data_IF_754430639166
#
_entry.id   IF_754430639166
#
_cell.length_a   1.000
_cell.length_b   1.000
_cell.length_c   1.000
_cell.angle_alpha   90.00
_cell.angle_beta   90.00
_cell.angle_gamma   90.00
#
_symmetry.space_group_name_H-M   'P 1'
#
loop_
_entity.id
_entity.type
_entity.pdbx_description
1 polymer ?
#
# COMPACT_ATOMS: atom_id res chain seq x y z
N UNK A 1 1.85 -7.39 -14.27
CA UNK A 1 1.04 -7.85 -13.00
C UNK A 1 2.26 -8.55 -12.21
N UNK A 2 2.25 -9.89 -12.33
CA UNK A 2 3.29 -10.28 -11.10
C UNK A 2 4.54 -10.12 -11.16
N UNK A 3 4.93 -9.45 -11.92
CA UNK A 3 6.08 -8.75 -11.38
C UNK A 3 6.09 -7.17 -10.46
N UNK A 4 4.73 -6.39 -10.40
CA UNK A 4 4.79 -5.78 -9.48
C UNK A 4 4.73 -6.51 -8.12
N UNK A 5 3.67 -7.28 -8.43
CA UNK A 5 3.36 -7.80 -6.83
C UNK A 5 4.84 -8.51 -6.18
N UNK A 6 5.69 -8.76 -7.12
CA UNK A 6 7.09 -8.87 -6.04
C UNK A 6 7.91 -7.85 -5.48
N UNK A 7 7.47 -6.98 -5.54
CA UNK A 7 8.08 -5.64 -5.20
C UNK A 7 7.81 -5.44 -3.91
N UNK A 8 8.79 -5.08 -3.39
CA UNK A 8 8.67 -4.66 -1.72
C UNK A 8 8.63 -3.77 -1.24
N UNK A 9 7.40 -2.54 -0.91
CA UNK A 9 7.36 -1.37 -0.52
C UNK A 9 7.76 -1.14 0.98
N UNK A 10 8.97 -0.21 1.02
CA UNK A 10 9.77 0.74 1.95
C UNK A 10 9.24 1.70 1.98
N UNK A 11 8.73 2.69 3.45
CA UNK A 11 8.48 3.88 3.64
C UNK A 11 9.51 4.99 3.48
N UNK A 12 9.65 6.22 2.93
CA UNK A 12 10.76 6.86 2.77
C UNK A 12 10.78 8.06 3.73
N UNK A 13 9.80 7.82 4.53
CA UNK A 13 9.70 8.99 5.98
C UNK A 13 8.79 8.15 6.87
N UNK A 14 9.66 7.80 7.86
CA UNK A 14 9.44 7.22 9.46
C UNK A 14 9.10 8.46 10.13
N UNK A 15 7.81 8.86 10.25
CA UNK A 15 7.28 9.72 10.30
C UNK A 15 5.62 9.55 10.08
N UNK A 16 4.98 10.19 11.50
CA UNK A 16 2.95 10.29 11.59
C UNK A 16 3.09 10.34 9.77
N UNK A 17 2.41 9.84 9.29
CA UNK A 17 1.77 9.61 7.96
C UNK A 17 0.55 10.62 8.48
N UNK A 18 0.57 11.47 7.37
CA UNK A 18 -0.44 12.83 7.48
C UNK A 18 -1.54 12.39 7.09
N UNK A 19 -2.83 11.61 7.74
CA UNK A 19 -3.97 11.08 7.63
C UNK A 19 -4.50 11.86 6.62
N UNK A 20 -4.28 13.09 6.88
CA UNK A 20 -5.35 14.29 6.06
C UNK A 20 -4.89 14.27 4.75
N UNK A 21 -3.49 14.30 4.29
CA UNK A 21 -2.92 14.42 3.12
C UNK A 21 -3.50 13.20 2.53
N UNK A 22 -3.33 11.70 3.11
CA UNK A 22 -3.61 10.78 2.60
C UNK A 22 -4.97 10.58 2.03
N UNK A 23 -5.81 11.25 2.69
CA UNK A 23 -7.33 11.32 2.68
C UNK A 23 -8.20 11.93 1.51
N UNK A 24 -6.84 13.24 1.27
CA UNK A 24 -7.44 14.34 0.15
C UNK A 24 -6.88 14.08 -0.68
N UNK A 25 -5.47 13.08 -0.98
CA UNK A 25 -4.64 12.73 -2.34
C UNK A 25 -5.43 11.52 -3.02
N UNK A 26 -5.72 10.79 -2.30
CA UNK A 26 -6.18 9.53 -2.65
C UNK A 26 -7.51 8.82 -2.08
N UNK A 27 -8.14 9.80 -1.36
CA UNK A 27 -9.78 9.55 -1.12
C UNK A 27 -10.66 9.64 -1.57
N UNK A 28 -10.61 10.50 -2.90
CA UNK A 28 -11.35 10.66 -4.44
C UNK A 28 -11.29 9.29 -5.23
N UNK A 29 -10.08 9.15 -5.01
CA UNK A 29 -9.61 7.92 -6.19
C UNK A 29 -10.55 6.40 -5.09
N UNK A 30 -10.10 6.45 -4.02
CA UNK A 30 -10.24 4.78 -3.20
C UNK A 30 -11.38 4.71 -2.25
N UNK A 31 -11.66 5.40 -1.93
CA UNK A 31 -12.59 5.66 -0.86
C UNK A 31 -14.54 5.43 -1.10
N UNK A 32 -14.81 5.45 -2.75
CA UNK A 32 -15.58 4.88 -3.24
C UNK A 32 -15.33 3.54 -3.36
N UNK A 33 -14.40 2.87 -3.75
CA UNK A 33 -13.95 1.13 -4.38
C UNK A 33 -13.40 0.82 -3.18
N UNK A 34 -13.23 1.20 -1.69
CA UNK A 34 -12.91 0.40 -0.80
C UNK A 34 -13.41 1.25 0.61
N UNK A 35 -14.45 0.56 1.12
CA UNK A 35 -15.01 1.52 2.44
C UNK A 35 -13.90 1.44 3.45
N UNK A 36 -13.26 0.53 2.91
CA UNK A 36 -12.18 0.60 4.71
C UNK A 36 -11.22 0.90 4.17
N UNK A 37 -10.85 2.04 3.15
CA UNK A 37 -10.03 2.34 2.54
C UNK A 37 -8.95 3.27 3.52
N UNK A 38 -9.27 4.36 4.57
CA UNK A 38 -8.27 4.66 5.63
C UNK A 38 -7.48 3.56 6.21
N UNK A 39 -7.86 2.49 6.99
CA UNK A 39 -7.73 1.31 7.61
C UNK A 39 -6.68 0.95 6.77
N UNK A 40 -7.09 0.33 5.41
CA UNK A 40 -6.25 -0.52 4.34
C UNK A 40 -4.67 0.32 4.49
N UNK A 41 -4.97 1.76 4.30
CA UNK A 41 -3.32 2.69 4.13
C UNK A 41 -2.69 2.81 5.13
N UNK A 42 -3.83 3.01 6.63
CA UNK A 42 -2.66 2.51 7.87
C UNK A 42 -1.79 1.48 7.48
N UNK A 43 -3.07 0.36 7.47
CA UNK A 43 -2.31 -1.12 7.23
C UNK A 43 -1.14 -1.42 6.29
N UNK A 44 -0.99 -0.85 5.15
CA UNK A 44 -0.08 -0.64 4.16
C UNK A 44 0.87 0.06 4.30
N UNK A 45 1.21 0.70 4.92
CA UNK A 45 1.84 1.94 5.30
C UNK A 45 2.87 1.60 6.61
N UNK A 46 2.57 0.76 7.38
CA UNK A 46 2.73 0.07 8.64
C UNK A 46 3.77 -1.13 8.23
N UNK A 47 3.43 -1.78 7.14
CA UNK A 47 4.00 -3.12 6.63
C UNK A 47 4.77 -2.85 5.51
N UNK A 48 4.70 -1.53 4.91
CA UNK A 48 5.58 -1.13 4.12
C UNK A 48 7.54 -0.79 4.74
N UNK A 49 8.18 -1.99 5.01
CA UNK A 49 9.58 -1.72 6.06
C UNK A 49 10.42 -2.53 4.91
N UNK A 50 9.61 -2.73 3.61
CA UNK A 50 10.82 -3.39 2.54
C UNK A 50 11.33 -4.75 2.94
N UNK A 51 10.46 -6.08 3.99
CA UNK A 51 10.41 -7.13 4.43
C UNK A 51 9.61 -7.94 3.35
N UNK A 52 8.51 -7.52 2.70
CA UNK A 52 7.21 -8.04 2.11
C UNK A 52 6.98 -7.81 0.78
N UNK A 53 6.68 -9.20 0.33
CA UNK A 53 6.49 -8.10 -1.41
C UNK A 53 4.73 -7.95 -0.68
N UNK A 54 4.26 -7.00 -2.36
CA UNK A 54 3.06 -6.89 -2.38
C UNK A 54 1.55 -7.72 -1.83
N UNK A 55 2.04 -9.25 -2.99
CA UNK A 55 1.42 -10.13 -2.35
C UNK A 55 1.11 -10.41 -1.32
N UNK A 56 2.24 -10.65 -0.06
CA UNK A 56 2.14 -11.11 1.06
C UNK A 56 1.45 -9.64 2.20
N UNK A 57 1.54 -8.52 1.33
CA UNK A 57 1.17 -7.70 2.29
C UNK A 57 -0.26 -7.79 1.64
N UNK A 58 -1.02 -7.80 0.76
CA UNK A 58 -2.31 -8.06 0.37
C UNK A 58 -2.62 -9.29 1.00
N UNK A 59 -2.64 -10.13 1.25
CA UNK A 59 -2.42 -11.62 1.58
C UNK A 59 -2.89 -11.04 3.16
N UNK A 60 -2.25 -10.46 3.92
CA UNK A 60 -2.03 -9.87 5.29
C UNK A 60 -3.40 -9.19 5.93
N UNK A 61 -3.28 -7.89 4.86
CA UNK A 61 -4.31 -6.74 5.06
C UNK A 61 -5.73 -7.72 4.66
N UNK A 62 -6.02 -8.73 4.04
CA UNK A 62 -7.36 -9.21 3.01
C UNK A 62 -7.77 -9.97 4.29
N UNK A 63 -6.89 -10.78 4.75
CA UNK A 63 -6.97 -11.44 6.38
C UNK A 63 -7.71 -10.39 7.56
N UNK A 64 -7.11 -9.37 7.60
CA UNK A 64 -6.88 -8.69 9.04
C UNK A 64 -7.92 -7.62 8.82
N UNK A 65 -8.47 -6.63 7.75
CA UNK A 65 -9.46 -6.06 7.70
C UNK A 65 -10.06 -6.56 6.44
N UNK A 66 -10.50 -6.20 5.33
CA UNK A 66 -11.15 -7.22 5.02
C UNK A 66 -10.78 -7.90 3.16
N UNK A 67 -11.49 -8.55 2.70
CA UNK A 67 -10.58 -9.07 1.54
C UNK A 67 -10.61 -7.84 0.24
N UNK A 68 -9.39 -8.26 -0.71
CA UNK A 68 -8.77 -7.34 -1.08
C UNK A 68 -8.22 -8.29 -2.32
N UNK A 69 -8.21 -7.62 -3.92
CA UNK A 69 -7.67 -7.78 -4.65
C UNK A 69 -5.92 -7.50 -4.37
N UNK A 70 -4.54 -8.57 -4.73
CA UNK A 70 -3.44 -7.89 -4.56
C UNK A 70 -2.90 -7.15 -5.94
N UNK A 71 -3.79 -6.80 -7.37
CA UNK A 71 -4.16 -6.03 -7.88
C UNK A 71 -4.29 -4.33 -7.59
N UNK A 72 -5.52 -4.54 -6.75
CA UNK A 72 -6.02 -2.90 -5.54
C UNK A 72 -4.61 -2.81 -5.00
N UNK A 73 -4.14 -3.54 -4.16
CA UNK A 73 -2.65 -3.37 -3.57
C UNK A 73 -1.83 -3.21 -4.46
N UNK A 74 -1.26 -3.41 -5.30
CA UNK A 74 -0.63 -3.04 -6.46
C UNK A 74 -1.08 -1.41 -7.18
N UNK A 75 -1.87 -0.97 -7.03
CA UNK A 75 -2.28 -0.15 -7.73
C UNK A 75 -2.02 1.05 -6.37
N UNK A 76 -2.53 1.23 -5.47
CA UNK A 76 -2.55 1.77 -4.23
C UNK A 76 -0.86 2.04 -4.05
N UNK A 77 0.33 0.93 -3.75
CA UNK A 77 1.77 1.02 -3.83
C UNK A 77 2.01 2.20 -4.91
N UNK A 78 1.66 1.81 -6.11
CA UNK A 78 2.27 2.23 -7.50
C UNK A 78 1.71 4.22 -7.44
N UNK A 79 0.88 4.47 -6.85
CA UNK A 79 0.80 5.72 -6.41
C UNK A 79 1.25 5.78 -5.54
N UNK A 80 1.44 5.74 -4.17
CA UNK A 80 2.52 6.31 -3.30
C UNK A 80 3.78 6.39 -3.67
N UNK A 81 4.36 5.31 -4.29
CA UNK A 81 5.59 5.41 -5.14
C UNK A 81 5.50 7.00 -5.96
N UNK A 82 4.52 7.34 -6.82
CA UNK A 82 4.44 8.63 -7.55
C UNK A 82 4.56 10.02 -6.66
N UNK A 83 3.76 9.37 -5.86
CA UNK A 83 4.04 10.75 -4.41
C UNK A 83 5.35 10.64 -3.62
N UNK A 84 5.88 9.72 -3.71
CA UNK A 84 7.41 9.73 -2.53
C UNK A 84 6.98 9.37 -1.05
N UNK A 85 6.43 8.87 -1.03
CA UNK A 85 5.66 7.97 0.02
C UNK A 85 6.58 6.60 0.48
N UNK A 86 6.88 6.01 -0.44
CA UNK A 86 7.32 4.61 -0.93
C UNK A 86 8.31 4.23 -2.10
N UNK A 87 9.48 4.12 -1.77
CA UNK A 87 10.14 2.92 -3.03
C UNK A 87 9.20 1.44 -2.71
N UNK A 88 9.47 1.20 -4.14
CA UNK A 88 8.58 -0.06 -4.42
C UNK A 88 10.43 -1.40 -5.02
N UNK A 89 11.23 -1.82 -4.01
CA UNK A 89 12.41 -1.94 -4.49
C UNK A 89 11.82 -3.56 -5.01
N UNK A 90 12.90 -4.13 -6.27
CA UNK A 90 12.79 -5.35 -6.93
C UNK A 90 13.42 -6.73 -6.13
N UNK A 91 12.42 -8.06 -6.88
CA UNK A 91 13.03 -9.01 -6.46
C UNK A 91 14.12 -9.46 -5.20
N UNK A 92 14.09 -9.99 -4.54
CA UNK A 92 14.90 -10.80 -3.95
C UNK A 92 15.71 -11.49 -5.22
N UNK A 93 17.08 -11.56 -4.45
CA UNK A 93 18.06 -11.79 -5.13
C UNK A 93 17.55 -13.87 -4.88
#
# INVERSE_FOLDING_TARGET
MEEQLSRRPRKLRPGLINMKYQAIAFGPKYASRDPQFMDRMAELMNLSDGSRTIAEIARIVGYEISPVSPAFVAEIFEDLEKHGYVVLEGKPA
#
